data_IF_772652534698
#
_entry.id   IF_772652534698
#
_cell.length_a   1.000
_cell.length_b   1.000
_cell.length_c   1.000
_cell.angle_alpha   90.00
_cell.angle_beta   90.00
_cell.angle_gamma   90.00
#
_symmetry.space_group_name_H-M   'P 1'
#
loop_
_entity.id
_entity.type
_entity.pdbx_description
1 polymer ?
#
# COMPACT_ATOMS: atom_id res chain seq x y z
N UNK A 1 -3.79 -9.96 3.79
CA UNK A 1 -2.42 -9.35 4.49
C UNK A 1 -1.57 -8.79 2.55
N UNK A 2 -1.17 -7.97 2.82
CA UNK A 2 -0.13 -7.93 1.17
C UNK A 2 1.21 -7.14 1.85
N UNK A 3 2.30 -7.67 1.07
CA UNK A 3 3.22 -7.54 1.25
C UNK A 3 4.75 -7.30 0.80
N UNK A 4 5.32 -7.15 0.46
CA UNK A 4 6.68 -6.41 -0.67
C UNK A 4 7.77 -5.34 -0.04
N UNK A 5 8.60 -5.52 -1.29
CA UNK A 5 9.83 -4.50 -0.83
C UNK A 5 9.27 -2.91 -0.72
N UNK A 6 9.92 -1.66 -0.38
CA UNK A 6 9.73 -0.39 -0.75
C UNK A 6 9.41 -0.22 -2.25
N UNK A 7 8.79 0.74 -2.82
CA UNK A 7 8.56 1.18 -3.86
C UNK A 7 7.87 0.04 -5.13
N UNK A 8 7.31 -1.12 -4.70
CA UNK A 8 6.87 -1.98 -5.64
C UNK A 8 5.16 -1.80 -5.18
N UNK A 9 4.53 -0.37 -5.17
CA UNK A 9 3.60 -0.36 -5.83
C UNK A 9 2.03 -0.84 -4.32
N UNK A 10 2.51 -1.52 -3.56
CA UNK A 10 1.73 -2.44 -2.40
C UNK A 10 0.27 -1.17 -2.28
N UNK A 11 0.60 0.26 -1.51
CA UNK A 11 -0.22 1.56 -1.38
C UNK A 11 -0.76 1.38 -2.31
N UNK A 12 0.00 1.86 -4.19
CA UNK A 12 -1.25 1.95 -5.32
C UNK A 12 -2.36 0.73 -5.34
N UNK A 13 -1.87 -0.67 -5.05
CA UNK A 13 -3.01 -2.07 -5.75
C UNK A 13 -3.81 -2.02 -4.34
N UNK A 14 -3.17 -1.72 -3.18
CA UNK A 14 -4.32 -1.46 -2.20
C UNK A 14 -5.21 -0.55 -1.89
N UNK A 15 -5.24 0.67 -2.50
CA UNK A 15 -5.71 1.74 -2.88
C UNK A 15 -6.84 1.42 -4.32
N UNK A 16 -5.97 0.99 -5.23
CA UNK A 16 -7.21 0.26 -6.18
C UNK A 16 -8.20 -0.39 -6.31
N UNK A 17 -7.70 -1.72 -5.28
CA UNK A 17 -8.59 -2.76 -4.94
C UNK A 17 -10.17 -1.81 -3.88
N UNK A 18 -8.93 -0.65 -3.10
CA UNK A 18 -10.38 0.03 -2.10
C UNK A 18 -11.40 1.10 -3.16
N UNK A 19 -10.61 1.64 -4.41
CA UNK A 19 -11.36 2.12 -5.30
C UNK A 19 -12.82 1.27 -6.28
N UNK A 20 -12.68 -0.03 -5.92
CA UNK A 20 -13.36 -0.82 -6.54
C UNK A 20 -14.19 -1.70 -5.83
N UNK A 21 -14.31 -1.26 -4.72
CA UNK A 21 -15.58 -1.36 -3.77
C UNK A 21 -16.64 -0.65 -3.87
N UNK A 22 -17.70 -0.73 -3.83
CA UNK A 22 -18.80 0.05 -3.83
C UNK A 22 -19.15 1.16 -2.15
N UNK A 23 -18.90 2.04 -2.33
CA UNK A 23 -18.60 3.20 -1.08
C UNK A 23 -19.81 3.09 -0.48
N UNK A 24 -21.19 2.99 -0.95
CA UNK A 24 -22.62 2.64 -0.22
C UNK A 24 -22.69 1.82 0.23
N UNK A 25 -22.01 0.47 0.21
CA UNK A 25 -21.62 -0.78 1.00
C UNK A 25 -20.55 -1.49 1.62
N UNK A 26 -19.28 -0.27 1.82
CA UNK A 26 -18.52 -0.30 2.59
C UNK A 26 -18.25 0.89 3.09
N UNK A 27 -17.53 0.66 4.65
CA UNK A 27 -16.82 1.42 5.44
C UNK A 27 -15.45 1.14 5.63
N UNK A 28 -14.65 2.25 4.71
CA UNK A 28 -13.10 2.30 4.94
C UNK A 28 -11.98 2.58 5.56
N UNK A 29 -12.17 2.40 6.76
CA UNK A 29 -10.85 3.12 8.24
C UNK A 29 -9.62 2.77 7.46
N UNK A 30 -9.29 4.07 7.08
CA UNK A 30 -7.86 3.91 6.55
C UNK A 30 -7.12 4.35 7.60
N UNK A 31 -5.71 3.87 7.47
CA UNK A 31 -4.62 3.96 8.69
C UNK A 31 -3.32 4.07 7.93
N UNK A 32 -3.12 5.21 8.37
CA UNK A 32 -1.90 5.22 7.22
C UNK A 32 -0.49 5.81 8.56
N UNK A 33 -0.61 6.12 9.19
CA UNK A 33 0.38 6.71 10.47
C UNK A 33 0.28 5.56 11.40
N UNK A 34 1.92 5.27 11.76
CA UNK A 34 2.00 4.38 13.27
C UNK A 34 0.97 4.70 14.42
N UNK A 35 0.75 3.51 15.19
CA UNK A 35 0.16 4.30 16.41
C UNK A 35 0.90 3.44 17.42
N UNK A 36 0.86 4.23 18.82
CA UNK A 36 2.11 4.24 19.57
C UNK A 36 1.72 3.14 20.14
N UNK A 37 0.23 2.52 20.94
CA UNK A 37 -0.12 1.43 21.10
C UNK A 37 -1.57 0.85 20.98
N UNK A 38 -1.80 0.01 21.33
CA UNK A 38 -3.17 -1.00 21.25
C UNK A 38 -4.38 0.06 21.87
N UNK A 39 -4.21 0.95 22.00
CA UNK A 39 -5.03 2.11 22.78
C UNK A 39 -5.87 3.10 21.55
N UNK A 40 -4.48 3.82 21.14
CA UNK A 40 -4.02 4.52 20.49
C UNK A 40 -4.79 4.38 19.01
N UNK A 41 -4.16 2.56 18.24
CA UNK A 41 -4.90 2.20 17.56
C UNK A 41 -6.58 2.02 17.68
N UNK A 42 -7.51 1.78 18.70
CA UNK A 42 -8.64 1.13 18.92
C UNK A 42 -9.18 3.39 18.60
N UNK A 43 -8.64 3.72 18.88
CA UNK A 43 -9.30 5.40 18.87
C UNK A 43 -9.07 5.77 17.74
N UNK A 44 -7.84 5.48 16.83
CA UNK A 44 -7.41 5.73 15.63
C UNK A 44 -8.97 4.87 14.64
N UNK A 45 -8.92 3.66 14.65
CA UNK A 45 -9.92 3.01 14.05
C UNK A 45 -11.50 4.26 14.37
N UNK A 46 -11.82 4.25 15.38
CA UNK A 46 -13.14 5.05 15.94
C UNK A 46 -13.01 5.95 15.43
N UNK A 47 -12.08 7.10 14.95
CA UNK A 47 -11.71 8.31 14.46
C UNK A 47 -12.34 7.87 13.13
N UNK A 48 -11.41 6.98 12.39
CA UNK A 48 -11.78 6.97 10.85
C UNK A 48 -13.07 6.30 10.47
N UNK A 49 -14.14 6.20 11.79
CA UNK A 49 -15.28 5.79 11.36
C UNK A 49 -16.24 6.72 11.19
N UNK A 50 -15.77 7.81 11.83
CA UNK A 50 -16.26 9.25 11.77
C UNK A 50 -16.80 9.73 13.22
N UNK A 51 -16.65 8.91 14.33
CA UNK A 51 -16.44 9.25 15.52
C UNK A 51 -15.87 9.91 16.23
N UNK A 52 -16.13 11.15 16.49
CA UNK A 52 -14.76 12.39 16.99
C UNK A 52 -14.68 12.20 18.30
N UNK A 53 -15.98 11.38 18.99
CA UNK A 53 -15.42 11.19 20.56
C UNK A 53 -14.54 10.12 21.17
N UNK A 54 -13.45 9.66 20.20
CA UNK A 54 -12.08 8.77 20.27
C UNK A 54 -11.63 9.01 21.85
N UNK A 55 -11.27 10.37 21.50
CA UNK A 55 -10.02 11.07 22.29
C UNK A 55 -10.50 11.00 24.54
N UNK A 56 -11.99 10.71 24.44
CA UNK A 56 -12.52 10.92 25.52
C UNK A 56 -12.87 9.46 26.07
N UNK A 57 -12.94 8.75 25.24
CA UNK A 57 -13.30 7.46 25.38
C UNK A 57 -12.24 6.02 26.17
N UNK A 58 -12.26 5.85 27.56
CA UNK A 58 -11.13 4.97 27.73
C UNK A 58 -11.50 3.68 26.87
N UNK A 59 -10.10 2.41 26.92
CA UNK A 59 -10.36 1.18 25.99
C UNK A 59 -11.58 0.61 25.75
N UNK A 60 -11.84 0.13 26.84
CA UNK A 60 -13.40 -0.33 27.25
C UNK A 60 -14.42 -0.25 26.05
N UNK A 61 -14.92 1.39 26.19
CA UNK A 61 -15.97 2.20 25.80
C UNK A 61 -15.25 2.62 24.44
N UNK A 62 -13.95 2.79 23.89
CA UNK A 62 -13.76 2.68 22.76
C UNK A 62 -13.81 1.33 21.84
N UNK A 63 -13.96 0.39 22.74
CA UNK A 63 -14.11 -1.40 21.77
C UNK A 63 -15.70 -1.33 21.52
N UNK A 64 -16.19 -1.23 22.67
CA UNK A 64 -17.52 -1.15 22.83
C UNK A 64 -18.59 0.14 21.71
N UNK A 65 -18.19 0.93 21.96
CA UNK A 65 -18.35 2.07 20.49
C UNK A 65 -17.88 1.75 18.72
N UNK A 66 -16.61 0.80 18.98
CA UNK A 66 -16.72 0.51 17.45
C UNK A 66 -17.30 -0.22 17.16
N UNK A 67 -17.77 -1.57 17.85
CA UNK A 67 -18.59 -2.81 17.61
C UNK A 67 -20.10 -2.01 17.48
N UNK A 68 -21.01 -1.14 18.04
CA UNK A 68 -22.03 -0.75 17.73
C UNK A 68 -21.78 -0.15 16.75
N UNK A 69 -20.65 0.43 16.08
CA UNK A 69 -20.84 1.39 15.10
C UNK A 69 -20.79 0.14 13.91
N UNK A 70 -19.53 -0.85 13.61
CA UNK A 70 -19.54 -2.01 13.00
C UNK A 70 -21.13 -2.98 13.06
N UNK A 71 -21.65 -3.33 13.62
CA UNK A 71 -22.70 -3.68 13.66
C UNK A 71 -23.79 -2.92 13.25
N UNK A 72 -24.43 -2.19 13.24
CA UNK A 72 -25.19 -0.98 12.59
C UNK A 72 -24.59 -0.60 11.09
N UNK A 73 -23.46 -0.48 10.74
CA UNK A 73 -22.92 -0.79 9.28
C UNK A 73 -23.43 -2.22 8.86
N UNK A 74 -23.25 -3.07 9.37
CA UNK A 74 -23.42 -4.28 8.68
C UNK A 74 -24.90 -4.64 9.10
N UNK A 75 -25.80 -4.21 9.97
CA UNK A 75 -27.41 -4.08 9.63
C UNK A 75 -28.15 -3.71 8.66
N UNK A 76 -27.13 -2.69 7.63
CA UNK A 76 -27.75 -1.61 6.81
C UNK A 76 -27.14 -2.53 5.76
N UNK A 77 -26.13 -3.59 5.63
CA UNK A 77 -25.82 -4.51 4.41
C UNK A 77 -24.30 -3.50 4.08
N UNK A 78 -23.61 -3.07 4.46
CA UNK A 78 -22.37 -2.85 4.77
C UNK A 78 -21.54 -3.91 5.31
N UNK A 79 -20.26 -3.82 4.68
CA UNK A 79 -18.90 -4.03 4.81
C UNK A 79 -18.01 -3.44 5.96
N UNK A 80 -17.47 -3.39 6.68
CA UNK A 80 -16.10 -2.83 7.16
C UNK A 80 -15.15 -3.64 7.28
N UNK A 81 -14.13 -2.54 6.64
CA UNK A 81 -12.94 -3.08 6.06
C UNK A 81 -11.48 -1.95 6.90
N UNK A 82 -11.01 -2.29 8.07
CA UNK A 82 -9.74 -1.79 8.19
C UNK A 82 -8.58 -1.93 7.97
N UNK A 83 -7.94 -1.06 6.92
CA UNK A 83 -6.84 -1.14 6.62
C UNK A 83 -5.70 -0.08 7.16
N UNK A 84 -4.58 -1.05 7.17
CA UNK A 84 -3.38 -0.50 7.91
C UNK A 84 -2.74 -0.28 6.77
N UNK A 85 -2.24 0.71 6.67
CA UNK A 85 -1.13 0.82 5.29
C UNK A 85 0.51 1.00 6.23
N UNK A 86 1.69 0.33 5.89
CA UNK A 86 3.10 0.38 6.42
C UNK A 86 3.19 -0.29 7.90
N UNK A 87 1.97 -1.12 8.12
CA UNK A 87 2.02 -2.14 8.91
C UNK A 87 3.03 -2.59 9.48
N UNK A 88 4.53 -3.03 8.75
CA UNK A 88 5.54 -3.35 9.42
C UNK A 88 6.30 -1.98 10.64
N UNK A 89 5.67 -0.85 10.52
CA UNK A 89 5.79 0.14 11.82
C UNK A 89 5.15 0.03 13.02
N UNK A 90 4.26 -1.32 12.91
CA UNK A 90 3.51 -1.92 14.23
C UNK A 90 4.67 -1.93 15.17
N UNK A 91 5.28 -1.96 16.05
CA UNK A 91 6.05 -2.42 17.08
C UNK A 91 5.48 -3.50 18.23
N UNK A 92 4.35 -2.44 19.17
CA UNK A 92 3.64 -2.81 20.19
C UNK A 92 2.82 -4.50 20.33
N UNK A 93 3.32 -5.08 20.75
CA UNK A 93 2.63 -6.12 21.07
C UNK A 93 1.24 -5.99 21.08
N UNK A 94 0.74 -4.93 21.95
CA UNK A 94 -0.84 -4.57 21.97
C UNK A 94 -1.61 -4.26 20.93
N UNK A 95 -1.05 -3.92 20.37
CA UNK A 95 -1.66 -3.46 18.91
C UNK A 95 -2.09 -4.43 17.96
N UNK A 96 -1.38 -6.01 18.16
CA UNK A 96 -1.56 -7.00 17.41
C UNK A 96 -2.82 -7.75 18.50
N UNK A 97 -2.65 -7.54 19.46
CA UNK A 97 -3.82 -7.96 20.83
C UNK A 97 -5.11 -7.46 20.20
N UNK A 98 -4.95 -6.33 20.26
CA UNK A 98 -6.43 -5.61 19.68
C UNK A 98 -7.08 -5.98 18.28
N UNK A 99 -6.37 -5.91 17.14
CA UNK A 99 -6.44 -6.75 16.06
C UNK A 99 -6.63 -7.71 16.15
N UNK A 100 -6.41 -9.06 16.91
CA UNK A 100 -7.00 -10.10 17.40
C UNK A 100 -8.29 -9.74 17.67
N UNK A 101 -8.86 -9.26 18.59
CA UNK A 101 -9.57 -8.88 19.42
C UNK A 101 -10.95 -8.59 18.46
N UNK A 102 -10.54 -7.60 18.07
CA UNK A 102 -11.18 -7.29 16.70
C UNK A 102 -12.00 -7.86 15.51
N UNK A 103 -10.79 -8.51 15.10
CA UNK A 103 -11.53 -10.23 14.87
C UNK A 103 -11.98 -10.99 15.21
N UNK A 104 -12.51 -10.84 16.14
CA UNK A 104 -13.82 -11.99 16.97
C UNK A 104 -14.98 -11.11 17.39
N UNK A 105 -14.88 -9.93 16.68
CA UNK A 105 -15.98 -9.17 16.78
C UNK A 105 -17.22 -9.93 15.22
N UNK A 106 -18.39 -10.61 15.46
CA UNK A 106 -18.55 -11.48 14.93
C UNK A 106 -20.33 -11.93 15.13
N UNK A 107 -21.14 -12.01 13.90
CA UNK A 107 -22.41 -12.35 14.48
C UNK A 107 -21.97 -14.12 14.28
N UNK A 108 -23.55 -14.64 14.46
CA UNK A 108 -23.16 -16.08 14.49
C UNK A 108 -23.37 -16.84 12.62
N UNK A 109 -23.12 -16.00 11.64
CA UNK A 109 -23.08 -16.30 10.18
C UNK A 109 -21.80 -15.10 9.76
N UNK A 110 -21.62 -13.95 10.48
CA UNK A 110 -20.42 -13.09 10.09
C UNK A 110 -19.71 -12.80 10.57
N UNK A 111 -18.30 -12.23 9.74
CA UNK A 111 -17.64 -11.33 10.37
C UNK A 111 -18.09 -10.14 10.89
N UNK A 112 -18.17 -9.49 11.36
CA UNK A 112 -18.26 -7.59 11.26
C UNK A 112 -16.92 -6.73 10.67
N UNK A 113 -15.65 -7.09 10.65
CA UNK A 113 -14.81 -6.62 10.43
C UNK A 113 -13.95 -7.35 9.39
N UNK A 114 -13.68 -6.77 8.49
CA UNK A 114 -12.38 -7.32 8.04
C UNK A 114 -11.02 -6.47 8.17
N UNK A 115 -10.15 -6.96 8.04
CA UNK A 115 -8.39 -6.38 8.11
C UNK A 115 -7.80 -6.68 6.73
N UNK A 116 -7.37 -5.33 6.24
CA UNK A 116 -6.22 -5.30 5.12
C UNK A 116 -4.98 -4.86 5.85
N UNK A 117 -3.97 -5.71 6.57
CA UNK A 117 -2.89 -5.24 6.29
C UNK A 117 -1.93 -5.30 5.26
N UNK A 118 -1.05 -3.93 5.09
CA UNK A 118 -0.52 -3.39 3.88
C UNK A 118 0.83 -3.17 4.66
N UNK A 119 2.15 -4.00 3.91
CA UNK A 119 3.83 -3.58 4.72
C UNK A 119 4.75 -4.18 4.13
N UNK A 120 5.86 -4.05 4.74
CA UNK A 120 6.87 -4.50 3.50
C UNK A 120 7.05 -5.78 4.52
N UNK A 121 8.19 -6.51 3.75
CA UNK A 121 9.06 -8.03 4.29
C UNK A 121 8.77 -8.31 5.48
N UNK A 122 9.70 -7.11 6.32
CA UNK A 122 9.74 -7.20 8.41
C UNK A 122 8.19 -7.69 8.89
N UNK A 123 6.53 -7.03 8.42
CA UNK A 123 5.68 -7.35 8.30
C UNK A 123 5.59 -8.76 8.76
N UNK A 124 5.70 -9.91 7.46
CA UNK A 124 5.53 -11.16 7.65
C UNK A 124 5.96 -11.93 9.19
N UNK A 125 7.43 -11.27 9.31
CA UNK A 125 8.36 -11.82 10.84
C UNK A 125 7.05 -11.04 12.23
N UNK A 126 7.06 -10.20 12.02
CA UNK A 126 5.69 -9.30 13.23
C UNK A 126 4.97 -10.15 13.42
N UNK A 127 4.00 -10.66 12.08
CA UNK A 127 2.64 -11.66 12.22
C UNK A 127 3.01 -13.25 12.71
N UNK A 128 4.03 -13.30 12.52
CA UNK A 128 4.47 -14.80 13.02
C UNK A 128 4.84 -14.93 14.00
N UNK A 129 5.05 -13.79 15.04
CA UNK A 129 5.11 -14.05 16.57
C UNK A 129 4.03 -13.65 16.79
N UNK A 130 2.79 -13.60 16.45
CA UNK A 130 1.39 -13.86 16.70
C UNK A 130 0.45 -14.64 16.22
N UNK A 131 0.61 -16.32 16.81
CA UNK A 131 -0.14 -16.92 16.24
C UNK A 131 -1.82 -17.17 16.34
N UNK A 132 -2.22 -16.23 16.94
CA UNK A 132 -3.48 -16.03 17.49
C UNK A 132 -4.27 -15.14 16.08
N UNK A 133 -3.26 -14.09 15.70
CA UNK A 133 -3.49 -13.15 14.38
C UNK A 133 -2.78 -14.22 12.85
N UNK A 134 -1.76 -14.80 13.31
CA UNK A 134 -1.19 -15.43 12.08
C UNK A 134 -2.03 -16.29 11.32
N UNK A 135 -2.90 -16.70 12.28
CA UNK A 135 -3.79 -17.99 12.15
C UNK A 135 -5.59 -17.35 11.26
N UNK A 136 -5.39 -16.47 11.14
CA UNK A 136 -6.79 -15.59 11.36
C UNK A 136 -6.39 -14.65 9.78
N UNK A 137 -5.30 -14.91 8.84
CA UNK A 137 -4.71 -14.31 7.92
C UNK A 137 -5.24 -15.40 6.59
N UNK A 138 -6.61 -15.41 6.22
CA UNK A 138 -7.05 -16.08 4.94
C UNK A 138 -6.10 -16.41 3.90
N UNK A 139 -5.47 -14.68 3.20
CA UNK A 139 -4.69 -14.72 1.98
C UNK A 139 -3.27 -13.71 2.28
N UNK A 140 -2.37 -14.13 1.96
CA UNK A 140 -1.55 -13.67 1.68
C UNK A 140 -0.74 -12.56 0.38
N UNK A 141 -0.55 -11.88 0.08
CA UNK A 141 -0.40 -11.65 -1.83
C UNK A 141 1.45 -11.28 -1.36
N UNK A 142 2.21 -11.23 -2.31
CA UNK A 142 3.51 -10.88 -2.02
C UNK A 142 3.97 -10.09 -3.40
N UNK A 143 4.15 -8.94 -3.04
CA UNK A 143 4.62 -7.85 -4.48
C UNK A 143 6.39 -8.19 -4.70
N UNK A 144 6.60 -8.26 -5.58
CA UNK A 144 7.85 -8.15 -5.94
C UNK A 144 8.43 -7.54 -7.02
N UNK A 145 9.54 -6.98 -7.49
CA UNK A 145 9.73 -6.16 -8.22
C UNK A 145 9.12 -6.61 -9.75
N UNK A 146 9.00 -6.13 -10.51
CA UNK A 146 8.97 -6.10 -12.22
C UNK A 146 10.48 -7.08 -12.66
N UNK A 147 9.53 -7.99 -13.51
CA UNK A 147 10.47 -8.66 -14.16
C UNK A 147 11.11 -7.43 -15.47
N UNK A 148 12.05 -8.17 -15.77
CA UNK A 148 12.81 -7.60 -17.37
C UNK A 148 11.14 -7.01 -18.55
N UNK A 149 10.56 -8.15 -18.54
CA UNK A 149 9.50 -8.23 -19.60
C UNK A 149 8.63 -7.08 -18.98
N UNK A 150 8.21 -7.08 -17.67
CA UNK A 150 7.15 -6.58 -16.67
C UNK A 150 7.84 -4.73 -16.53
N UNK A 151 9.04 -4.60 -16.77
CA UNK A 151 9.62 -3.63 -16.85
C UNK A 151 9.09 -2.46 -18.11
N UNK A 152 9.21 -3.27 -19.58
CA UNK A 152 9.03 -3.27 -20.41
C UNK A 152 7.50 -2.63 -20.33
N UNK A 153 6.53 -3.29 -20.14
CA UNK A 153 5.02 -3.25 -20.32
C UNK A 153 4.70 -2.36 -19.57
N UNK A 154 5.37 -2.14 -18.24
CA UNK A 154 5.18 -1.24 -17.13
C UNK A 154 5.18 0.25 -17.80
N UNK A 155 6.42 0.56 -18.45
CA UNK A 155 6.75 1.76 -19.25
C UNK A 155 5.97 1.83 -20.49
N UNK A 156 5.99 0.95 -21.16
CA UNK A 156 4.70 1.33 -22.27
C UNK A 156 3.24 1.67 -21.50
N UNK A 157 2.83 0.84 -21.02
CA UNK A 157 1.36 1.60 -20.08
C UNK A 157 1.35 2.57 -19.42
N UNK A 158 2.14 3.03 -18.57
CA UNK A 158 2.40 4.48 -18.45
C UNK A 158 2.15 5.62 -18.77
N UNK A 159 3.20 5.10 -20.48
CA UNK A 159 2.73 6.23 -21.44
C UNK A 159 1.75 6.36 -22.02
N UNK A 160 1.44 5.47 -22.31
CA UNK A 160 -0.51 4.88 -23.15
C UNK A 160 -0.94 5.61 -22.46
N UNK A 161 -1.27 5.62 -21.03
CA UNK A 161 -2.07 5.93 -19.95
C UNK A 161 -2.26 7.54 -19.95
N UNK A 162 -0.89 8.25 -19.77
CA UNK A 162 -0.73 9.42 -20.56
C UNK A 162 -1.24 9.78 -21.53
N UNK A 163 -1.61 9.26 -22.24
CA UNK A 163 -1.86 9.31 -23.84
C UNK A 163 -1.01 10.00 -24.75
N UNK A 164 0.37 8.93 -24.68
CA UNK A 164 1.46 9.19 -25.89
C UNK A 164 1.30 7.27 -26.10
N UNK A 165 1.23 7.51 -28.20
CA UNK A 165 1.03 5.99 -28.06
C UNK A 165 1.94 5.57 -28.58
N UNK A 166 3.06 6.43 -29.13
CA UNK A 166 4.66 6.49 -29.96
C UNK A 166 5.37 6.00 -28.96
N UNK A 167 6.16 4.87 -28.63
CA UNK A 167 7.80 4.85 -27.82
C UNK A 167 8.56 5.89 -27.33
N UNK A 168 8.49 6.56 -26.38
CA UNK A 168 9.31 7.29 -26.45
C UNK A 168 10.35 6.68 -25.55
N UNK A 169 11.21 5.80 -25.31
CA UNK A 169 12.01 4.74 -24.52
C UNK A 169 12.03 3.79 -25.77
N UNK A 170 13.58 3.72 -26.22
CA UNK A 170 14.05 2.85 -26.98
C UNK A 170 14.31 1.75 -25.85
N UNK A 171 14.24 0.47 -26.63
CA UNK A 171 14.14 -0.72 -26.36
C UNK A 171 15.35 -0.72 -24.65
N UNK A 172 16.26 -0.59 -25.68
CA UNK A 172 18.39 -0.43 -24.94
C UNK A 172 17.85 0.53 -23.61
N UNK A 173 17.21 1.37 -23.87
CA UNK A 173 16.87 2.33 -22.68
C UNK A 173 16.19 1.97 -21.61
N UNK A 174 15.33 1.45 -21.97
CA UNK A 174 14.35 0.06 -20.63
C UNK A 174 14.87 -0.78 -19.85
N UNK A 175 15.71 -1.72 -20.92
CA UNK A 175 16.84 -2.70 -20.31
C UNK A 175 17.88 -1.82 -19.59
N UNK A 176 18.60 -0.75 -19.28
CA UNK A 176 19.38 -0.29 -18.88
C UNK A 176 18.87 0.19 -17.64
N UNK A 177 17.10 0.85 -17.87
CA UNK A 177 16.36 1.27 -16.43
C UNK A 177 16.06 0.06 -15.99
N UNK A 178 15.56 -1.12 -16.03
CA UNK A 178 15.46 -2.44 -15.35
C UNK A 178 16.79 -2.76 -14.55
N UNK A 179 18.39 -2.50 -15.58
CA UNK A 179 19.33 -2.92 -14.39
C UNK A 179 19.46 -2.06 -13.25
N UNK A 180 19.39 -0.95 -13.65
CA UNK A 180 19.84 -0.32 -12.73
C UNK A 180 18.39 -0.23 -11.52
N UNK A 181 17.35 -0.46 -11.93
CA UNK A 181 15.99 -0.05 -10.49
C UNK A 181 15.79 -1.39 -10.34
N UNK A 182 16.27 -2.63 -10.84
CA UNK A 182 16.00 -4.22 -10.40
C UNK A 182 14.48 -4.32 -10.38
N UNK A 183 13.96 -3.96 -11.23
CA UNK A 183 12.24 -3.63 -11.59
C UNK A 183 11.23 -3.50 -10.49
N UNK A 184 11.93 -2.19 -9.33
CA UNK A 184 11.63 -1.38 -8.20
C UNK A 184 10.73 -0.05 -8.84
N UNK A 185 9.17 -0.09 -9.35
CA UNK A 185 8.71 0.74 -9.81
C UNK A 185 8.52 2.19 -9.36
N UNK A 186 9.01 2.44 -7.98
CA UNK A 186 9.66 4.02 -7.50
C UNK A 186 10.50 4.25 -8.31
N UNK A 187 11.41 3.29 -8.45
CA UNK A 187 13.21 3.64 -9.41
C UNK A 187 12.73 4.19 -10.35
N UNK A 188 11.89 2.97 -11.76
CA UNK A 188 11.92 3.20 -12.71
C UNK A 188 11.10 4.65 -12.71
N UNK A 189 10.23 4.90 -11.95
CA UNK A 189 9.01 6.19 -12.40
C UNK A 189 10.42 7.42 -12.42
N UNK A 190 11.06 7.17 -11.16
CA UNK A 190 11.53 8.71 -10.70
C UNK A 190 12.89 8.60 -11.74
N UNK A 191 13.79 7.71 -12.48
CA UNK A 191 14.81 7.74 -13.64
C UNK A 191 13.45 8.00 -14.80
N UNK A 192 12.65 7.68 -15.81
CA UNK A 192 12.02 7.87 -16.44
C UNK A 192 11.35 9.17 -16.14
N UNK A 193 10.92 9.96 -15.28
CA UNK A 193 10.33 11.32 -15.21
C UNK A 193 11.23 12.07 -15.15
N UNK A 194 12.38 11.98 -15.33
CA UNK A 194 14.11 12.94 -14.90
C UNK A 194 14.03 12.65 -16.54
N UNK A 195 14.21 11.98 -17.42
CA UNK A 195 14.53 11.63 -18.54
C UNK A 195 13.60 12.09 -19.54
N UNK A 196 12.39 12.09 -19.21
CA UNK A 196 11.33 13.07 -19.62
C UNK A 196 11.82 14.48 -19.77
N UNK A 197 11.89 14.83 -18.18
CA UNK A 197 11.41 16.61 -18.06
C UNK A 197 12.98 16.87 -18.89
N UNK A 198 14.19 16.45 -19.15
CA UNK A 198 14.96 16.61 -19.69
C UNK A 198 15.03 16.54 -21.30
N UNK A 199 15.11 15.13 -21.86
CA UNK A 199 14.77 15.10 -23.02
C UNK A 199 13.71 16.27 -23.77
N UNK A 200 12.57 16.30 -22.72
CA UNK A 200 11.66 17.43 -23.44
C UNK A 200 12.36 18.98 -23.78
N UNK A 201 13.34 19.46 -22.62
CA UNK A 201 13.65 20.54 -22.57
C UNK A 201 15.07 20.51 -23.73
N UNK A 202 15.90 19.42 -23.94
CA UNK A 202 16.25 19.57 -25.26
C UNK A 202 15.91 18.86 -26.73
N UNK A 203 14.60 19.01 -26.50
CA UNK A 203 13.71 18.28 -27.78
C UNK A 203 14.26 16.91 -28.33
N UNK A 204 14.44 15.99 -27.61
CA UNK A 204 14.80 15.02 -28.40
C UNK A 204 13.60 14.06 -28.76
N UNK A 205 14.12 13.63 -29.82
CA UNK A 205 12.78 12.65 -30.62
C UNK A 205 12.42 11.08 -29.50
N UNK A 206 13.74 10.95 -29.40
CA UNK A 206 13.20 9.42 -28.46
C UNK A 206 14.15 9.80 -27.12
N UNK A 207 14.16 8.67 -26.22
CA UNK A 207 15.40 8.34 -25.04
C UNK A 207 15.92 7.21 -25.22
N UNK A 208 17.42 6.99 -25.41
CA UNK A 208 18.30 5.57 -25.78
C UNK A 208 19.00 5.12 -24.26
N UNK A 209 19.95 4.26 -24.35
CA UNK A 209 20.60 3.89 -23.20
C UNK A 209 21.46 4.79 -22.98
N UNK A 210 22.03 5.88 -23.97
CA UNK A 210 23.40 6.34 -23.73
C UNK A 210 22.83 7.92 -23.05
N UNK A 211 21.55 8.27 -23.13
CA UNK A 211 20.77 8.81 -22.27
C UNK A 211 20.65 8.41 -21.03
N UNK A 212 19.81 7.66 -20.63
CA UNK A 212 19.84 7.05 -19.58
C UNK A 212 20.96 6.91 -18.72
N UNK A 213 22.12 6.35 -19.10
CA UNK A 213 23.24 6.13 -18.54
C UNK A 213 23.80 7.34 -18.10
N UNK A 214 23.93 8.32 -18.51
CA UNK A 214 24.21 9.71 -18.06
C UNK A 214 23.82 10.13 -17.18
N UNK A 215 21.93 10.07 -16.54
CA UNK A 215 21.14 10.55 -15.95
C UNK A 215 21.62 9.66 -14.66
N UNK A 216 21.96 8.38 -14.97
CA UNK A 216 21.98 7.34 -13.47
C UNK A 216 23.72 7.87 -13.15
N UNK A 217 24.71 7.99 -13.78
CA UNK A 217 26.06 8.69 -13.59
C UNK A 217 25.57 10.07 -12.67
N UNK A 218 24.45 11.27 -13.23
CA UNK A 218 24.66 12.30 -12.60
C UNK A 218 23.91 12.02 -11.45
N UNK A 219 23.11 11.22 -11.22
CA UNK A 219 22.29 10.87 -10.19
C UNK A 219 23.08 10.24 -8.87
N UNK A 220 24.24 9.52 -9.32
CA UNK A 220 25.29 9.14 -8.31
C UNK A 220 25.64 9.98 -7.21
N UNK A 221 26.18 11.31 -8.17
CA UNK A 221 27.21 12.31 -7.54
C UNK A 221 28.31 12.07 -8.02
N UNK A 222 28.41 11.22 -9.00
CA UNK A 222 30.18 11.64 -9.87
C UNK A 222 30.28 12.89 -10.46
N UNK A 223 29.22 13.92 -10.54
CA UNK A 223 29.95 15.05 -10.83
C UNK A 223 30.60 15.67 -10.19
N UNK A 224 31.78 15.94 -10.49
CA UNK A 224 32.88 16.64 -9.96
C UNK A 224 32.05 18.23 -10.21
#
# INVERSE_FOLDING_TARGET
>A
MLSGDSGCGKTMIARSLLHELDPSRTEIPLMSNPCRDGEDFLREILYQLGDDSASDLDRQRTVHRIHEIVYDAHAQGKETIVVVDEAQLLLEESIFDEMRLLLNLQLDDAFLISLLLVGQSPLIESIRKHPGLDQRIATRGALRPLSHEGTHAYVDFRLTTAGREDPVFHTDAVDLIHQHTSGVSRKINNICDIALVIGFSRKLQGIDADWVERLIQAERGDGT
#
